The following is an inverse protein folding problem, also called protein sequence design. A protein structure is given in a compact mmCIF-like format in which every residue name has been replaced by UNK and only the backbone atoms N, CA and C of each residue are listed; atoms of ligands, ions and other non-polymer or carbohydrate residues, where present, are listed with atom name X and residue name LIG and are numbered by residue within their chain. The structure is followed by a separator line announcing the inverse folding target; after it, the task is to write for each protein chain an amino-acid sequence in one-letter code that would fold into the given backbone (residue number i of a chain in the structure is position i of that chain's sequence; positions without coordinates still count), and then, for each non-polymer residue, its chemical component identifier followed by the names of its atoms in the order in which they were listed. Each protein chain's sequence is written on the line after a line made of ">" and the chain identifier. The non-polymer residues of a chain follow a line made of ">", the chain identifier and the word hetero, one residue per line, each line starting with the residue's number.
data_IF_422902918477
#
_entry.id   IF_422902918477
#
_cell.length_a   1.000
_cell.length_b   1.000
_cell.length_c   1.000
_cell.angle_alpha   90.00
_cell.angle_beta   90.00
_cell.angle_gamma   90.00
#
_symmetry.space_group_name_H-M   'P 1'
#
loop_
_entity.id
_entity.type
_entity.pdbx_description
1 polymer ?
#
# COMPACT_ATOMS: atom_id res chain seq x y z
N UNK A 1 20.08 -2.16 12.82
CA UNK A 1 20.42 -1.02 13.72
C UNK A 1 20.41 0.38 12.90
N UNK A 2 19.43 1.27 13.28
CA UNK A 2 19.61 2.58 13.77
C UNK A 2 20.06 3.25 12.16
N UNK A 3 19.11 4.12 11.15
CA UNK A 3 19.04 4.67 10.38
C UNK A 3 19.41 6.24 10.86
N UNK A 4 20.61 6.26 11.05
CA UNK A 4 21.02 7.56 11.67
C UNK A 4 20.66 8.80 10.76
N UNK A 5 19.85 9.24 11.46
CA UNK A 5 19.64 11.17 10.78
C UNK A 5 21.15 11.60 11.04
N UNK A 6 22.04 11.63 10.14
CA UNK A 6 23.45 12.74 9.93
C UNK A 6 22.34 13.98 9.64
N UNK A 7 22.43 15.05 10.25
CA UNK A 7 22.20 16.24 9.43
C UNK A 7 23.56 16.65 8.88
N UNK A 8 23.17 16.89 7.60
CA UNK A 8 24.50 17.46 6.63
C UNK A 8 23.96 18.54 6.51
N UNK A 9 23.93 19.50 6.96
CA UNK A 9 24.44 21.19 6.83
C UNK A 9 25.42 21.23 5.18
N UNK A 10 24.69 21.08 4.42
CA UNK A 10 25.13 21.52 3.05
C UNK A 10 24.22 22.66 2.34
N UNK A 11 25.11 23.95 2.00
CA UNK A 11 24.13 25.12 1.88
C UNK A 11 23.82 25.39 0.01
N UNK A 12 22.36 26.57 0.09
CA UNK A 12 22.46 27.13 -1.16
C UNK A 12 22.52 26.27 -2.34
N UNK A 13 21.32 26.01 -3.06
CA UNK A 13 21.09 25.62 -4.84
C UNK A 13 20.81 24.86 -4.98
N UNK A 14 19.78 24.64 -5.47
CA UNK A 14 19.45 23.45 -6.78
C UNK A 14 18.01 22.38 -6.10
N UNK A 15 16.87 22.50 -6.79
CA UNK A 15 16.18 21.63 -6.98
C UNK A 15 15.35 20.92 -5.80
N UNK A 16 14.15 21.13 -5.84
CA UNK A 16 13.23 20.69 -5.11
C UNK A 16 12.98 19.34 -5.57
N UNK A 17 14.05 18.11 -4.81
CA UNK A 17 13.46 16.94 -5.00
C UNK A 17 12.82 16.47 -3.80
N UNK A 18 11.40 16.86 -3.86
CA UNK A 18 10.14 16.43 -3.23
C UNK A 18 10.34 14.68 -3.06
N UNK A 19 11.38 14.45 -1.85
CA UNK A 19 11.72 12.91 -1.44
C UNK A 19 9.93 12.64 -0.90
N UNK A 20 9.32 12.49 -1.87
CA UNK A 20 8.22 11.96 -0.95
C UNK A 20 8.21 10.43 -0.23
N UNK A 21 8.29 10.74 0.82
CA UNK A 21 8.66 10.44 2.47
C UNK A 21 8.15 8.68 2.04
N UNK A 22 9.67 7.57 2.30
CA UNK A 22 9.29 6.34 2.53
C UNK A 22 8.22 6.49 3.42
N UNK A 23 6.70 5.54 3.41
CA UNK A 23 5.66 5.01 4.27
C UNK A 23 6.85 4.23 5.00
N UNK A 24 7.19 4.40 5.89
CA UNK A 24 7.34 2.77 6.72
C UNK A 24 7.21 1.46 6.76
N UNK A 25 5.84 2.13 6.57
CA UNK A 25 4.76 0.59 6.48
C UNK A 25 4.59 -0.14 4.71
N UNK A 26 5.04 0.32 4.14
CA UNK A 26 4.82 0.29 3.23
C UNK A 26 4.72 -1.72 2.55
N UNK A 27 3.71 -2.41 2.56
CA UNK A 27 3.89 -3.80 2.27
C UNK A 27 4.15 -4.53 3.83
N UNK A 28 4.13 -4.09 5.07
CA UNK A 28 3.84 -4.85 6.26
C UNK A 28 2.35 -5.23 5.94
N UNK A 29 2.01 -5.62 7.26
CA UNK A 29 1.02 -6.76 7.50
C UNK A 29 0.02 -5.90 8.54
N UNK A 30 -1.25 -5.66 7.81
CA UNK A 30 -2.09 -5.22 8.66
C UNK A 30 -3.38 -5.57 8.95
N UNK A 31 -4.18 -5.25 9.88
CA UNK A 31 -5.60 -6.06 10.16
C UNK A 31 -6.95 -5.07 9.66
N UNK A 32 -7.50 -6.06 8.61
CA UNK A 32 -8.80 -5.31 8.15
C UNK A 32 -10.18 -5.53 9.42
N UNK A 33 -10.50 -4.55 9.85
CA UNK A 33 -11.73 -4.62 10.51
C UNK A 33 -12.99 -5.96 10.41
N UNK A 34 -13.02 -6.57 11.09
CA UNK A 34 -14.18 -7.70 10.90
C UNK A 34 -15.51 -6.74 11.28
N UNK A 35 -15.86 -6.40 10.40
CA UNK A 35 -17.27 -5.60 9.83
C UNK A 35 -17.53 -6.28 8.74
N UNK A 36 -19.39 -6.93 8.73
CA UNK A 36 -19.75 -7.37 7.94
C UNK A 36 -19.69 -6.30 6.30
N UNK A 37 -19.18 -5.11 5.92
CA UNK A 37 -18.89 -4.50 4.98
C UNK A 37 -17.50 -4.65 4.62
N UNK A 38 -16.73 -5.21 5.38
CA UNK A 38 -15.33 -5.08 4.75
C UNK A 38 -14.77 -7.07 4.63
N UNK A 39 -15.76 -7.45 5.57
CA UNK A 39 -16.31 -9.01 5.19
C UNK A 39 -16.58 -9.55 3.73
N UNK A 40 -17.67 -8.45 3.30
CA UNK A 40 -18.22 -8.49 2.30
C UNK A 40 -17.45 -8.37 0.80
N UNK A 41 -16.28 -7.30 1.00
CA UNK A 41 -15.44 -6.92 0.15
C UNK A 41 -14.13 -7.97 0.22
N UNK A 42 -13.72 -8.04 1.25
CA UNK A 42 -12.31 -8.67 0.98
C UNK A 42 -12.41 -9.98 1.28
N UNK A 43 -13.82 -10.81 2.00
CA UNK A 43 -13.51 -12.30 2.45
C UNK A 43 -14.60 -13.17 2.07
N UNK A 44 -15.60 -12.33 1.21
CA UNK A 44 -16.29 -13.56 0.43
C UNK A 44 -15.89 -13.67 -0.90
N UNK A 45 -14.76 -14.72 -0.80
CA UNK A 45 -14.97 -15.36 -2.15
C UNK A 45 -14.70 -16.90 -1.58
N UNK A 46 -16.43 -17.64 -1.20
CA UNK A 46 -16.75 -18.71 -1.00
C UNK A 46 -16.95 -19.15 -2.11
N UNK A 47 -16.19 -18.98 -3.43
CA UNK A 47 -16.45 -19.32 -4.97
C UNK A 47 -14.97 -19.28 -5.65
N UNK A 48 -14.60 -20.65 -6.06
CA UNK A 48 -13.34 -21.36 -6.00
C UNK A 48 -12.51 -20.26 -7.55
N UNK A 49 -12.70 -19.08 -7.86
CA UNK A 49 -12.51 -18.38 -9.14
C UNK A 49 -12.03 -16.86 -8.83
N UNK A 50 -12.95 -16.48 -7.71
CA UNK A 50 -12.52 -14.96 -7.77
C UNK A 50 -11.17 -15.00 -6.60
N UNK A 51 -9.99 -14.35 -7.04
CA UNK A 51 -8.93 -13.73 -5.95
C UNK A 51 -9.40 -12.23 -5.43
N UNK A 52 -10.16 -12.11 -4.10
CA UNK A 52 -10.33 -10.23 -3.74
C UNK A 52 -9.31 -9.85 -3.62
N UNK A 53 -9.93 -8.47 -4.47
CA UNK A 53 -9.02 -7.42 -4.45
C UNK A 53 -9.54 -6.38 -3.82
N UNK A 54 -9.29 -5.60 -2.59
CA UNK A 54 -9.58 -5.39 -1.72
C UNK A 54 -8.62 -4.26 -1.36
N UNK A 55 -9.21 -3.04 -0.77
CA UNK A 55 -8.87 -1.57 -0.48
C UNK A 55 -9.96 -1.28 1.17
N UNK A 56 -9.32 -0.80 2.02
CA UNK A 56 -9.96 -0.43 3.52
C UNK A 56 -8.75 1.24 3.53
N UNK A 57 -9.80 2.15 2.92
CA UNK A 57 -9.23 3.29 2.95
C UNK A 57 -9.74 3.71 4.45
N UNK A 58 -8.51 4.44 5.31
CA UNK A 58 -9.05 4.77 7.08
C UNK A 58 -8.32 3.29 7.79
N UNK A 59 -7.17 2.56 7.49
CA UNK A 59 -6.53 1.79 7.99
C UNK A 59 -5.63 2.58 9.03
N UNK A 60 -5.62 2.57 10.55
CA UNK A 60 -4.53 3.57 11.38
C UNK A 60 -3.55 3.07 11.33
N UNK A 61 -3.38 1.77 11.09
CA UNK A 61 -2.31 0.61 11.05
C UNK A 61 -0.85 1.32 9.90
N UNK A 62 -1.58 1.65 9.18
CA UNK A 62 -1.08 2.15 7.75
C UNK A 62 -0.62 3.49 8.06
N UNK A 63 0.45 3.95 7.66
CA UNK A 63 0.75 5.47 7.53
C UNK A 63 -0.47 6.22 6.47
N UNK A 64 -0.19 5.59 5.25
CA UNK A 64 -1.17 5.83 4.24
C UNK A 64 -2.37 5.89 4.32
N UNK A 65 -3.26 4.88 5.89
CA UNK A 65 -3.95 5.18 6.13
C UNK A 65 -5.15 3.72 4.59
N UNK A 66 -4.06 2.79 4.16
CA UNK A 66 -4.79 2.03 2.99
C UNK A 66 -4.32 0.94 3.77
N UNK A 67 -5.08 0.03 3.95
CA UNK A 67 -4.81 -1.39 4.00
C UNK A 67 -5.33 -2.42 2.81
N UNK A 68 -4.46 -3.17 2.13
CA UNK A 68 -5.21 -3.61 0.89
C UNK A 68 -4.86 -5.45 0.71
N UNK A 69 -5.81 -5.92 0.51
CA UNK A 69 -5.39 -7.36 -0.02
C UNK A 69 -5.35 -7.25 -1.55
N UNK A 70 -4.71 -8.47 -1.81
CA UNK A 70 -4.53 -8.49 -3.65
C UNK A 70 -4.53 -9.92 -3.84
N UNK A 71 -5.18 -10.37 -4.43
CA UNK A 71 -5.39 -11.55 -4.66
C UNK A 71 -5.46 -12.98 -3.88
N UNK A 72 -5.87 -13.21 -2.80
CA UNK A 72 -5.91 -14.10 -1.74
C UNK A 72 -4.24 -13.75 -1.40
N UNK A 73 -3.91 -12.66 -1.21
CA UNK A 73 -2.60 -12.60 -0.52
C UNK A 73 -3.50 -11.94 1.05
N UNK A 74 -2.09 -12.33 1.95
CA UNK A 74 -2.48 -11.48 3.55
C UNK A 74 -2.67 -10.00 2.99
N UNK A 75 -3.54 -8.95 4.08
CA UNK A 75 -3.33 -7.66 3.75
C UNK A 75 -2.01 -7.03 4.28
N UNK A 76 -2.20 -6.24 3.74
CA UNK A 76 -0.75 -5.44 3.62
C UNK A 76 -1.22 -3.98 2.91
N UNK A 77 -0.48 -2.96 3.82
CA UNK A 77 -0.79 -1.47 3.98
C UNK A 77 0.02 -0.85 2.41
N UNK A 78 -0.65 -0.22 1.68
CA UNK A 78 -0.25 -0.15 0.88
C UNK A 78 -0.06 1.71 0.78
N UNK A 79 0.15 2.38 -0.59
CA UNK A 79 0.02 3.99 -0.69
C UNK A 79 -0.70 4.25 -1.63
N UNK A 80 -1.77 4.88 -2.11
CA UNK A 80 -2.24 5.45 -3.00
C UNK A 80 -1.25 5.91 -4.31
N UNK A 81 -1.67 5.78 -5.65
CA UNK A 81 -0.82 5.80 -6.70
C UNK A 81 -1.32 6.35 -8.13
N UNK A 82 -1.03 7.07 -8.66
CA UNK A 82 -1.75 7.20 -10.51
C UNK A 82 -0.74 6.22 -11.66
N UNK A 83 0.63 6.33 -11.44
CA UNK A 83 1.46 5.15 -12.46
C UNK A 83 2.44 4.55 -10.80
N UNK A 84 2.52 3.25 -11.54
CA UNK A 84 3.90 2.65 -11.07
C UNK A 84 4.93 2.87 -10.90
N UNK A 85 5.20 4.16 -11.69
CA UNK A 85 6.60 4.78 -11.03
C UNK A 85 6.34 5.56 -10.07
N UNK A 86 4.91 5.63 -9.51
CA UNK A 86 4.84 6.43 -7.73
C UNK A 86 4.92 5.08 -6.57
N UNK A 87 4.96 4.16 -7.01
CA UNK A 87 4.97 2.90 -6.26
C UNK A 87 6.88 2.73 -5.57
N UNK A 88 6.77 2.25 -4.09
CA UNK A 88 8.18 2.42 -3.80
C UNK A 88 8.61 0.75 -4.09
N UNK A 89 10.15 1.10 -4.62
CA UNK A 89 10.67 0.08 -5.06
C UNK A 89 9.92 -0.80 -6.52
N UNK A 90 9.75 -1.63 -6.96
CA UNK A 90 9.99 -2.66 -8.32
C UNK A 90 7.97 -2.58 -8.15
N UNK A 91 7.63 -2.28 -6.91
CA UNK A 91 6.25 -2.54 -6.60
C UNK A 91 5.48 -1.54 -8.08
N UNK A 92 3.96 -2.23 -8.29
CA UNK A 92 3.26 -1.28 -9.49
C UNK A 92 1.74 -1.10 -9.09
N UNK A 93 1.47 -0.01 -9.46
CA UNK A 93 0.42 0.42 -9.17
C UNK A 93 -0.60 -0.24 -9.54
N UNK A 94 -2.01 -0.68 -8.58
CA UNK A 94 -3.23 -1.33 -9.69
C UNK A 94 -4.13 -0.52 -9.44
N UNK A 95 -6.10 -1.19 -9.70
CA UNK A 95 -7.04 -0.47 -9.36
C UNK A 95 -8.03 -1.97 -8.31
N UNK A 96 -8.09 -1.39 -7.53
CA UNK A 96 -9.77 -2.01 -6.49
C UNK A 96 -10.39 -1.78 -7.44
N UNK A 97 -11.55 -2.82 -7.24
CA UNK A 97 -13.07 -2.92 -7.63
C UNK A 97 -13.53 -1.40 -6.92
N UNK A 98 -12.92 -1.31 -6.10
CA UNK A 98 -13.70 0.28 -5.90
C UNK A 98 -13.37 1.50 -6.33
N UNK A 99 -12.78 1.73 -7.27
CA UNK A 99 -11.74 2.61 -8.14
C UNK A 99 -10.49 3.03 -7.28
N UNK A 100 -10.21 2.77 -6.24
CA UNK A 100 -9.32 3.19 -5.68
C UNK A 100 -7.99 2.39 -6.15
N UNK A 101 -6.88 3.40 -6.40
CA UNK A 101 -6.10 3.09 -6.88
C UNK A 101 -4.81 2.77 -5.54
N UNK A 102 -4.04 1.62 -5.74
CA UNK A 102 -3.25 1.34 -4.87
C UNK A 102 -1.68 0.83 -5.32
N UNK A 103 -0.68 0.72 -4.94
CA UNK A 103 0.18 0.35 -4.81
C UNK A 103 0.42 -1.41 -4.44
N UNK A 104 1.19 -2.42 -5.12
CA UNK A 104 0.96 -4.11 -5.02
C UNK A 104 2.40 -3.58 -4.88
N UNK A 105 2.93 -5.17 -3.54
CA UNK A 105 4.37 -5.40 -4.01
C UNK A 105 4.75 -6.11 -4.99
N UNK A 106 6.02 -6.04 -5.40
CA UNK A 106 6.35 -6.77 -6.45
C UNK A 106 5.98 -8.49 -6.34
N UNK A 107 6.32 -9.25 -5.40
CA UNK A 107 6.48 -10.49 -4.89
C UNK A 107 4.95 -10.76 -5.17
N UNK A 108 4.02 -10.17 -4.74
CA UNK A 108 2.57 -10.72 -5.53
C UNK A 108 2.17 -10.56 -6.64
N UNK A 109 3.20 -10.22 -7.36
CA UNK A 109 2.76 -10.51 -9.08
C UNK A 109 3.26 -11.42 -9.89
N UNK A 110 1.93 -12.27 -10.27
CA UNK A 110 1.51 -13.83 -10.45
C UNK A 110 2.41 -14.02 -12.01
#
# INVERSE_FOLDING_TARGET
>A
MNCPARLALIPIGSLLLLTVGCSDDFGTACELPDTPAIQQQCTTSEGEQSRPTCVFELSPECNSNICAVYEGSRPFCSVPCQASSDCPGDAFCDEADSGTRYCVPADLRL
#
